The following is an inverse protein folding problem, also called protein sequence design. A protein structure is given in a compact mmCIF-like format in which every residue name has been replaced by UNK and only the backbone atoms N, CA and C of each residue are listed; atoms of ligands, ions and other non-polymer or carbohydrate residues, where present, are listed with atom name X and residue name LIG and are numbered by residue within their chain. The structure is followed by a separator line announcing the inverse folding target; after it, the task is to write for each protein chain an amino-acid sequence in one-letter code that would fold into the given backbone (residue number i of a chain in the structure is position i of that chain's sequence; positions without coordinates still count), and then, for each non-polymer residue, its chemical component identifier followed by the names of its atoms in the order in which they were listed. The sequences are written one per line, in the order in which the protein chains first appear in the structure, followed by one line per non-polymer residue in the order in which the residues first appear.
data_IF_941238295182
#
_entry.id   IF_941238295182
#
_cell.length_a   1.000
_cell.length_b   1.000
_cell.length_c   1.000
_cell.angle_alpha   90.00
_cell.angle_beta   90.00
_cell.angle_gamma   90.00
#
_symmetry.space_group_name_H-M   'P 1'
#
loop_
_entity.id
_entity.type
_entity.pdbx_description
1 polymer ?
#
# COMPACT_ATOMS: atom_id res chain seq x y z
N UNK A 1 4.26 -1.29 1.91
CA UNK A 1 4.81 0.33 2.01
C UNK A 1 3.86 1.19 0.99
N UNK A 2 3.08 1.81 0.72
CA UNK A 2 2.75 2.66 -0.73
C UNK A 2 3.70 3.23 -1.72
N UNK A 3 3.47 2.92 -3.13
CA UNK A 3 4.43 3.28 -4.09
C UNK A 3 4.63 4.55 -4.35
N UNK A 4 5.82 5.30 -4.86
CA UNK A 4 6.53 6.93 -5.06
C UNK A 4 5.23 8.17 -5.53
N UNK A 5 5.01 8.69 -5.58
CA UNK A 5 4.59 9.58 -6.32
C UNK A 5 4.54 9.34 -7.92
N UNK A 6 3.77 9.02 -8.38
CA UNK A 6 3.73 9.14 -10.49
C UNK A 6 2.85 10.34 -10.68
N UNK A 7 3.19 10.60 -11.94
CA UNK A 7 2.64 11.35 -12.90
C UNK A 7 1.42 11.36 -12.68
N UNK A 8 0.41 10.78 -12.63
CA UNK A 8 -1.21 10.77 -12.46
C UNK A 8 -1.23 11.03 -11.09
N UNK A 9 -1.04 11.07 -10.29
CA UNK A 9 -0.65 11.34 -8.85
C UNK A 9 -0.72 12.92 -9.10
N UNK A 10 0.09 13.63 -9.32
CA UNK A 10 0.62 14.68 -9.60
C UNK A 10 -0.34 15.80 -10.40
N UNK A 11 -1.00 15.08 -11.38
CA UNK A 11 -2.11 15.45 -12.13
C UNK A 11 -3.60 15.14 -11.41
N UNK A 12 -3.97 14.98 -10.55
CA UNK A 12 -5.01 14.61 -9.80
C UNK A 12 -5.89 13.27 -10.81
N UNK A 13 -5.29 12.55 -11.45
CA UNK A 13 -5.71 11.10 -12.20
C UNK A 13 -6.25 10.30 -11.40
N UNK A 14 -6.75 9.53 -11.49
CA UNK A 14 -7.57 8.30 -11.05
C UNK A 14 -6.02 7.14 -11.38
N UNK A 15 -6.15 6.26 -10.59
CA UNK A 15 -4.96 5.46 -11.08
C UNK A 15 -4.95 3.63 -10.26
N UNK A 16 -5.77 3.12 -10.67
CA UNK A 16 -6.08 1.86 -10.38
C UNK A 16 -5.07 0.70 -11.19
N UNK A 17 -5.58 -0.09 -12.13
CA UNK A 17 -5.18 -1.27 -13.43
C UNK A 17 -4.42 -0.39 -14.21
N UNK A 18 -4.74 0.74 -14.58
CA UNK A 18 -3.66 1.32 -15.47
C UNK A 18 -2.51 2.28 -14.63
N UNK A 19 -1.31 2.68 -15.10
CA UNK A 19 -0.09 2.90 -14.99
C UNK A 19 0.55 4.09 -15.51
N UNK A 20 0.96 4.62 -14.49
CA UNK A 20 2.21 5.99 -14.93
C UNK A 20 4.04 5.92 -14.54
N UNK A 21 4.33 6.29 -14.75
CA UNK A 21 5.90 6.07 -13.91
C UNK A 21 5.91 7.47 -12.50
N UNK A 22 6.76 7.16 -12.05
CA UNK A 22 7.19 7.97 -11.13
C UNK A 22 7.53 9.35 -11.30
N UNK A 23 7.40 10.23 -10.57
CA UNK A 23 8.20 11.27 -10.71
C UNK A 23 9.49 11.87 -10.52
N UNK A 24 10.02 12.64 -10.59
CA UNK A 24 11.57 12.68 -9.77
C UNK A 24 11.01 13.08 -8.27
N UNK A 25 9.78 13.41 -7.72
CA UNK A 25 9.63 13.50 -6.31
C UNK A 25 8.98 11.93 -5.62
N UNK A 26 8.57 11.51 -6.56
CA UNK A 26 8.32 9.55 -6.59
C UNK A 26 9.66 8.83 -6.40
N UNK A 27 10.46 9.35 -6.45
CA UNK A 27 11.79 8.85 -7.13
C UNK A 27 12.40 9.21 -5.57
N UNK A 28 12.67 10.56 -4.95
CA UNK A 28 13.42 10.57 -3.74
C UNK A 28 12.20 10.50 -2.73
N UNK A 29 11.05 10.16 -2.93
CA UNK A 29 10.19 9.41 -2.33
C UNK A 29 10.52 7.81 -1.48
N UNK A 30 10.67 7.19 -2.44
CA UNK A 30 11.30 5.88 -2.44
C UNK A 30 13.06 5.95 -2.07
N UNK A 31 13.56 6.83 -2.16
CA UNK A 31 15.26 7.07 -1.80
C UNK A 31 15.07 7.20 -0.25
N UNK A 32 14.41 8.01 0.42
CA UNK A 32 13.82 8.67 1.54
C UNK A 32 13.42 7.20 2.56
N UNK A 33 12.61 6.46 1.88
CA UNK A 33 12.23 5.47 2.82
C UNK A 33 13.10 4.44 2.75
N UNK A 34 14.26 4.29 1.79
CA UNK A 34 14.94 3.38 1.65
C UNK A 34 16.42 3.84 3.03
N UNK A 35 16.58 5.48 3.35
CA UNK A 35 17.52 5.94 3.88
C UNK A 35 16.59 5.68 5.73
N UNK A 36 15.54 5.19 5.59
CA UNK A 36 14.37 5.28 7.01
C UNK A 36 15.24 3.38 7.42
N UNK A 37 14.56 2.73 6.27
CA UNK A 37 15.25 1.47 6.52
C UNK A 37 16.56 1.77 7.22
N UNK A 38 17.49 1.90 6.23
CA UNK A 38 19.12 2.04 6.99
C UNK A 38 19.25 2.06 8.24
N UNK A 39 18.56 3.50 8.63
CA UNK A 39 18.50 4.63 9.83
C UNK A 39 18.14 3.48 11.19
N UNK A 40 16.89 2.88 10.60
CA UNK A 40 16.64 1.82 11.85
C UNK A 40 16.99 0.26 11.95
N UNK A 41 17.77 -0.24 10.67
CA UNK A 41 18.20 -1.29 11.03
C UNK A 41 17.84 -2.43 10.52
N UNK A 42 16.82 -2.03 9.49
CA UNK A 42 16.16 -3.03 8.69
C UNK A 42 16.22 -3.93 7.40
N UNK A 43 16.22 -5.00 7.73
CA UNK A 43 17.25 -5.66 6.31
C UNK A 43 15.67 -6.91 5.90
N UNK A 44 15.17 -6.40 4.99
CA UNK A 44 14.50 -7.41 4.59
C UNK A 44 15.04 -8.78 4.00
N UNK A 45 14.07 -9.99 4.41
CA UNK A 45 14.65 -11.52 4.01
C UNK A 45 14.39 -11.47 2.38
N UNK A 46 12.58 -11.28 2.38
CA UNK A 46 11.97 -11.15 1.05
C UNK A 46 11.25 -9.80 0.92
N UNK A 47 10.91 -9.24 -0.72
CA UNK A 47 11.13 -8.36 -0.99
C UNK A 47 9.55 -8.90 -1.84
N UNK A 48 8.59 -8.01 -2.01
CA UNK A 48 7.54 -8.61 -2.86
C UNK A 48 6.54 -7.21 -3.11
N UNK A 49 6.10 -6.97 -4.61
CA UNK A 49 6.01 -5.47 -5.05
C UNK A 49 4.49 -6.27 -5.69
N UNK A 50 3.63 -5.55 -6.01
CA UNK A 50 2.52 -5.51 -7.04
C UNK A 50 3.16 -5.80 -8.35
N UNK A 51 2.39 -6.16 -9.16
CA UNK A 51 2.56 -6.45 -10.67
C UNK A 51 3.12 -4.72 -11.87
N UNK A 52 1.99 -3.90 -10.99
CA UNK A 52 2.48 -2.50 -11.66
C UNK A 52 3.44 -2.01 -11.55
N UNK A 53 4.18 -1.48 -12.59
CA UNK A 53 5.41 -0.81 -12.72
C UNK A 53 5.79 0.42 -11.69
N UNK A 54 5.05 1.20 -11.07
CA UNK A 54 5.27 1.90 -9.88
C UNK A 54 5.80 1.95 -8.93
N UNK A 55 5.12 0.44 -8.64
CA UNK A 55 5.37 -0.05 -7.30
C UNK A 55 6.15 -1.14 -7.34
N UNK A 56 7.09 -1.64 -8.83
CA UNK A 56 8.41 -2.48 -9.11
C UNK A 56 9.51 -1.29 -8.27
N UNK A 57 8.95 -0.38 -9.23
CA UNK A 57 10.26 1.48 -9.38
C UNK A 57 10.26 1.24 -7.91
N UNK A 58 9.43 1.35 -6.86
CA UNK A 58 9.48 1.86 -5.70
C UNK A 58 9.72 0.76 -5.08
N UNK A 59 10.07 -0.57 -5.32
CA UNK A 59 10.94 -1.32 -4.28
C UNK A 59 11.79 -1.46 -4.62
N UNK A 60 12.67 -1.64 -5.80
CA UNK A 60 14.17 -1.66 -6.70
C UNK A 60 14.76 -0.11 -6.18
N UNK A 61 14.24 1.26 -5.74
CA UNK A 61 14.83 2.33 -5.34
C UNK A 61 14.97 2.46 -3.79
N UNK A 62 13.56 2.06 -3.04
CA UNK A 62 13.90 1.45 -1.83
C UNK A 62 14.75 0.62 -0.60
N UNK A 63 14.79 -0.32 -1.73
CA UNK A 63 16.41 -1.56 -1.36
C UNK A 63 16.94 -1.93 -2.22
N UNK A 64 17.35 -1.57 -3.07
CA UNK A 64 18.47 -1.36 -4.19
C UNK A 64 18.33 -2.72 -4.59
N UNK A 65 17.52 -3.92 -5.13
CA UNK A 65 17.03 -5.16 -4.92
C UNK A 65 16.34 -5.33 -6.07
N UNK A 66 17.07 -5.84 -7.38
CA UNK A 66 16.14 -6.49 -8.71
C UNK A 66 15.19 -7.61 -8.59
N UNK A 67 15.89 -8.81 -7.63
CA UNK A 67 15.67 -9.74 -7.33
C UNK A 67 14.31 -9.81 -6.01
N UNK A 68 13.11 -9.33 -6.43
CA UNK A 68 12.14 -9.42 -5.41
C UNK A 68 10.56 -10.26 -6.83
N UNK A 69 9.96 -10.38 -5.75
CA UNK A 69 8.13 -11.49 -6.24
C UNK A 69 7.52 -10.67 -6.55
N UNK A 70 6.86 -10.08 -7.82
CA UNK A 70 5.35 -10.14 -7.97
C UNK A 70 4.36 -10.91 -8.28
N UNK A 71 3.91 -10.22 -7.17
CA UNK A 71 2.04 -10.61 -7.03
C UNK A 71 1.10 -10.03 -7.16
N UNK A 72 -0.20 -10.50 -8.15
CA UNK A 72 -1.48 -9.72 -8.97
C UNK A 72 -2.00 -9.17 -7.83
N UNK A 73 -1.90 -9.93 -6.88
CA UNK A 73 -2.82 -9.92 -5.42
C UNK A 73 -2.47 -8.41 -4.67
N UNK A 74 -1.79 -7.71 -5.20
CA UNK A 74 -0.69 -6.77 -4.70
C UNK A 74 -1.20 -5.53 -5.37
N UNK A 75 -2.11 -5.01 -6.52
CA UNK A 75 -2.24 -4.39 -7.66
C UNK A 75 -3.01 -3.41 -6.59
N UNK A 76 -3.69 -2.37 -7.35
CA UNK A 76 -4.73 -1.32 -7.18
C UNK A 76 -5.91 -1.76 -7.29
N UNK A 77 -6.80 -1.16 -6.49
CA UNK A 77 -7.87 -1.19 -7.35
C UNK A 77 -8.61 -0.92 -8.66
N UNK A 78 -9.04 -1.69 -9.64
CA UNK A 78 -9.48 -1.31 -10.78
C UNK A 78 -10.90 -0.18 -10.76
N UNK A 79 -10.34 0.58 -11.03
CA UNK A 79 -11.98 1.34 -11.68
C UNK A 79 -12.39 1.38 -12.64
N UNK A 80 -12.13 0.36 -13.79
CA UNK A 80 -12.62 0.16 -14.76
C UNK A 80 -13.09 1.62 -15.79
N UNK A 81 -13.89 1.99 -16.36
CA UNK A 81 -13.65 2.82 -17.09
C UNK A 81 -13.73 4.14 -16.54
N UNK A 82 -13.34 4.38 -15.45
CA UNK A 82 -13.20 5.45 -14.41
C UNK A 82 -11.71 5.60 -14.64
N UNK A 83 -10.57 4.86 -15.35
CA UNK A 83 -9.06 4.81 -15.43
C UNK A 83 -8.98 5.98 -15.57
N UNK A 84 -7.72 6.59 -15.08
CA UNK A 84 -6.74 8.03 -16.14
C UNK A 84 -7.97 9.15 -15.78
N UNK A 85 -9.37 8.74 -15.80
CA UNK A 85 -10.17 10.22 -15.67
C UNK A 85 -9.38 11.11 -14.20
N UNK A 86 -10.19 12.33 -14.28
CA UNK A 86 -9.69 13.23 -13.05
C UNK A 86 -10.26 12.53 -11.83
N UNK A 87 -9.71 12.43 -10.46
CA UNK A 87 -10.28 11.99 -9.17
C UNK A 87 -11.12 12.98 -8.55
N UNK A 88 -11.55 14.41 -9.16
CA UNK A 88 -12.73 15.01 -8.93
C UNK A 88 -14.32 14.34 -9.25
N UNK A 89 -14.07 13.30 -10.35
CA UNK A 89 -15.12 13.11 -10.90
C UNK A 89 -15.88 11.72 -10.34
N UNK A 90 -14.64 11.07 -9.11
CA UNK A 90 -15.40 9.42 -8.34
C UNK A 90 -16.18 10.21 -7.22
N UNK A 91 -17.41 9.45 -7.28
CA UNK A 91 -18.13 9.64 -6.46
C UNK A 91 -17.59 9.77 -4.65
N UNK A 92 -18.44 10.36 -4.08
CA UNK A 92 -18.07 10.15 -2.60
C UNK A 92 -17.38 9.23 -1.75
N UNK A 93 -16.35 9.13 -1.09
CA UNK A 93 -15.87 8.11 -0.16
C UNK A 93 -16.68 8.02 1.02
N UNK A 94 -17.16 7.14 1.12
CA UNK A 94 -18.07 6.57 2.45
C UNK A 94 -17.07 6.34 3.29
N UNK A 95 -16.73 7.33 3.97
CA UNK A 95 -15.25 7.17 5.20
C UNK A 95 -15.82 6.22 6.54
N UNK A 96 -17.15 6.81 7.12
CA UNK A 96 -17.97 6.38 7.99
C UNK A 96 -18.19 4.94 8.27
N UNK A 97 -18.06 4.11 7.37
CA UNK A 97 -17.99 2.83 7.54
C UNK A 97 -16.63 1.74 6.86
N UNK A 98 -15.67 2.69 6.52
CA UNK A 98 -14.42 2.32 5.96
C UNK A 98 -14.58 1.79 4.70
N UNK A 99 -15.72 1.29 4.35
CA UNK A 99 -16.13 0.47 2.69
C UNK A 99 -15.54 1.64 1.45
N UNK A 100 -15.07 2.56 1.62
CA UNK A 100 -14.33 3.81 0.20
C UNK A 100 -15.69 3.88 -0.88
N UNK A 101 -15.63 3.35 -1.58
CA UNK A 101 -16.33 3.53 -2.85
C UNK A 101 -17.46 2.33 -2.95
N UNK A 102 -17.52 1.32 -2.21
CA UNK A 102 -17.87 0.34 -1.83
C UNK A 102 -17.94 -1.08 -3.10
N UNK A 103 -19.12 -0.61 -3.89
CA UNK A 103 -19.42 -1.46 -5.30
C UNK A 103 -19.69 -0.64 -6.71
N UNK A 104 -19.54 0.79 -6.31
CA UNK A 104 -19.35 2.01 -7.68
C UNK A 104 -19.25 1.39 -8.45
N UNK A 105 -17.50 1.25 -8.48
CA UNK A 105 -16.69 0.88 -9.69
C UNK A 105 -16.95 -0.57 -10.56
N UNK A 106 -17.80 -1.84 -10.07
CA UNK A 106 -18.69 -2.73 -10.66
C UNK A 106 -19.51 -2.68 -11.60
N UNK A 107 -20.50 -1.52 -11.26
CA UNK A 107 -20.78 -0.74 -12.43
C UNK A 107 -20.32 -0.36 -14.28
N UNK A 108 -18.96 0.15 -13.70
CA UNK A 108 -18.34 0.24 -14.58
C UNK A 108 -17.05 -0.76 -14.94
N UNK A 109 -16.81 -1.98 -14.69
CA UNK A 109 -16.09 -3.46 -15.33
C UNK A 109 -14.71 -2.75 -14.06
N UNK A 110 -15.19 -2.18 -13.17
CA UNK A 110 -13.84 -2.25 -11.95
C UNK A 110 -14.40 -3.03 -10.55
N UNK A 111 -13.61 -3.02 -9.47
CA UNK A 111 -13.91 -3.46 -8.30
C UNK A 111 -14.43 -3.21 -7.53
N UNK A 112 -14.97 -3.75 -6.19
CA UNK A 112 -15.92 -3.64 -5.27
C UNK A 112 -14.74 -3.46 -4.06
N UNK A 113 -14.25 -2.55 -3.01
CA UNK A 113 -13.72 -2.90 -1.91
C UNK A 113 -13.47 -3.86 -1.65
N UNK A 114 -14.47 -5.40 -1.32
CA UNK A 114 -14.80 -6.39 -1.09
C UNK A 114 -13.83 -7.28 -1.28
N UNK A 115 -14.04 -7.13 -2.83
CA UNK A 115 -13.00 -7.53 -3.71
C UNK A 115 -11.44 -7.28 -3.86
N UNK A 116 -10.98 -6.13 -3.94
CA UNK A 116 -9.96 -5.65 -3.39
C UNK A 116 -9.63 -5.99 -2.10
N UNK A 117 -10.13 -5.91 -0.87
CA UNK A 117 -9.66 -6.69 0.16
C UNK A 117 -9.37 -7.82 0.16
N UNK A 118 -10.65 -9.16 -0.06
CA UNK A 118 -10.01 -10.49 -0.30
C UNK A 118 -9.23 -10.96 -0.82
N UNK A 119 -8.82 -10.25 -2.53
CA UNK A 119 -7.19 -10.75 -3.01
C UNK A 119 -6.32 -10.17 -2.29
N UNK A 120 -6.08 -9.13 -1.76
CA UNK A 120 -4.79 -8.49 -1.20
C UNK A 120 -4.63 -8.77 0.15
N UNK A 121 -5.84 -9.68 1.25
CA UNK A 121 -5.52 -10.34 1.97
C UNK A 121 -5.42 -11.75 2.27
N UNK A 122 -5.83 -12.20 0.88
CA UNK A 122 -5.80 -13.49 0.85
C UNK A 122 -3.92 -14.03 0.22
N UNK A 123 -3.57 -12.71 -0.51
CA UNK A 123 -2.40 -12.69 -1.28
C UNK A 123 -1.30 -12.37 -0.13
N UNK A 124 -1.65 -12.08 1.20
CA UNK A 124 -0.44 -11.93 2.10
C UNK A 124 -0.45 -12.50 2.84
N UNK A 125 -1.66 -12.95 3.14
CA UNK A 125 -2.03 -14.53 4.00
C UNK A 125 -0.95 -16.01 3.38
N UNK A 126 -0.92 -16.28 2.10
CA UNK A 126 -0.30 -16.92 1.48
C UNK A 126 1.04 -17.13 1.48
N UNK A 127 1.42 -15.52 1.70
CA UNK A 127 3.28 -15.57 2.12
C UNK A 127 3.25 -15.66 3.20
N UNK A 128 2.31 -15.10 4.40
CA UNK A 128 3.19 -15.04 5.69
C UNK A 128 2.86 -16.65 6.13
N UNK A 129 1.94 -17.46 5.49
CA UNK A 129 1.82 -19.14 6.07
C UNK A 129 3.23 -19.88 5.19
N UNK A 130 3.75 -19.57 4.42
CA UNK A 130 4.83 -19.60 4.20
C UNK A 130 6.52 -19.43 4.34
N UNK A 131 6.45 -18.27 5.62
CA UNK A 131 7.59 -17.26 5.98
C UNK A 131 7.76 -18.24 7.72
N UNK A 132 8.85 -17.67 8.16
CA UNK A 132 9.10 -17.72 9.40
C UNK A 132 9.30 -16.60 10.47
N UNK A 133 9.11 -16.93 11.70
CA UNK A 133 9.03 -15.90 12.55
C UNK A 133 10.10 -14.68 12.88
N UNK A 134 11.42 -15.29 12.08
CA UNK A 134 12.62 -14.64 11.50
C UNK A 134 12.16 -13.53 10.56
N UNK A 135 11.58 -13.86 9.67
CA UNK A 135 11.26 -13.20 8.42
C UNK A 135 10.92 -11.68 8.67
N UNK A 136 11.38 -10.88 7.94
CA UNK A 136 11.23 -9.58 7.44
C UNK A 136 10.42 -9.52 5.97
N UNK A 137 9.46 -9.17 6.27
CA UNK A 137 8.68 -9.28 4.45
C UNK A 137 8.40 -7.47 4.23
N UNK A 138 9.00 -7.02 3.09
CA UNK A 138 8.56 -5.66 2.48
C UNK A 138 7.24 -5.91 1.48
N UNK A 139 5.75 -5.59 1.35
CA UNK A 139 5.30 -5.28 1.08
C UNK A 139 5.47 -3.62 -0.49
N UNK A 140 5.08 -3.85 -1.06
CA UNK A 140 4.98 -2.42 -2.00
C UNK A 140 3.25 -3.04 -2.79
N UNK A 141 2.62 -1.66 -2.31
CA UNK A 141 1.63 -1.37 -3.15
C UNK A 141 1.15 -0.54 -3.23
N UNK A 142 -0.48 -0.07 -3.24
CA UNK A 142 -1.00 1.01 -3.90
C UNK A 142 -2.14 1.28 -2.34
N UNK A 143 -2.27 2.65 -2.40
CA UNK A 143 -3.17 3.48 -1.45
C UNK A 143 -4.91 2.63 -1.18
N UNK A 144 -5.53 2.33 -2.28
CA UNK A 144 -6.64 2.08 -1.80
C UNK A 144 -6.49 0.17 -1.02
N UNK A 145 -5.46 -0.46 -2.16
CA UNK A 145 -5.57 -2.05 -1.44
C UNK A 145 -5.04 -2.11 -0.34
N UNK A 146 -3.74 -1.14 0.30
CA UNK A 146 -3.59 -0.95 1.62
C UNK A 146 -4.42 -0.70 2.31
N UNK A 147 -5.13 0.68 2.26
CA UNK A 147 -6.28 0.98 2.95
C UNK A 147 -7.45 -0.29 3.05
N UNK A 148 -7.50 -0.80 2.18
CA UNK A 148 -8.70 -2.03 2.34
C UNK A 148 -7.81 -3.47 3.27
N UNK A 149 -6.67 -3.55 3.16
CA UNK A 149 -5.97 -4.19 3.69
C UNK A 149 -6.08 -4.02 5.08
N UNK A 150 -5.19 -2.90 5.60
CA UNK A 150 -5.33 -2.32 7.20
C UNK A 150 -6.66 -2.61 7.97
N UNK A 151 -7.85 -1.97 7.53
CA UNK A 151 -8.71 -1.98 7.78
C UNK A 151 -9.75 -3.34 8.12
N UNK A 152 -9.28 -4.31 7.23
CA UNK A 152 -10.06 -5.50 7.41
C UNK A 152 -9.78 -6.50 7.96
N UNK A 153 -8.06 -6.77 7.64
CA UNK A 153 -7.10 -8.01 7.71
C UNK A 153 -6.46 -7.68 9.09
N UNK A 154 -6.69 -6.60 9.71
CA UNK A 154 -6.01 -6.66 11.04
C UNK A 154 -6.83 -6.00 12.60
N UNK A 155 -6.46 -7.03 13.48
CA UNK A 155 -7.05 -6.42 14.64
C UNK A 155 -7.28 -5.41 15.13
N UNK A 156 -6.68 -3.92 14.91
CA UNK A 156 -7.25 -3.37 15.27
C UNK A 156 -7.01 -1.69 14.07
N UNK A 157 -7.79 -2.06 13.26
CA UNK A 157 -8.42 -1.12 11.66
C UNK A 157 -8.11 0.61 13.12
N UNK A 158 -7.04 1.25 12.43
CA UNK A 158 -6.94 2.81 12.09
C UNK A 158 -7.77 3.16 10.74
N UNK A 159 -8.35 4.05 11.45
CA UNK A 159 -8.74 5.13 10.31
C UNK A 159 -8.45 6.36 10.20
N UNK A 160 -6.93 6.68 9.10
CA UNK A 160 -5.87 7.73 9.12
C UNK A 160 -6.94 8.78 8.99
N UNK A 161 -6.62 9.96 9.83
CA UNK A 161 -7.33 11.16 9.90
C UNK A 161 -6.84 11.80 8.63
N UNK A 162 -5.35 11.81 7.97
CA UNK A 162 -5.21 12.34 6.42
C UNK A 162 -5.55 11.04 5.48
N UNK A 163 -4.85 11.12 4.06
CA UNK A 163 -4.98 10.46 3.07
C UNK A 163 -2.91 9.95 3.50
N UNK A 164 -3.25 8.57 2.97
CA UNK A 164 -1.27 8.08 3.30
C UNK A 164 -0.78 8.89 2.29
N UNK A 165 0.46 9.43 2.41
CA UNK A 165 1.26 10.02 1.65
C UNK A 165 1.94 8.63 0.83
N UNK A 166 2.21 9.31 -0.30
CA UNK A 166 3.29 8.17 -1.30
C UNK A 166 4.60 8.09 -0.34
N UNK A 167 4.96 6.42 -0.21
CA UNK A 167 6.13 5.85 0.36
C UNK A 167 5.68 5.65 1.97
N UNK A 168 4.51 6.10 2.62
CA UNK A 168 4.17 5.78 3.60
C UNK A 168 4.01 4.51 4.00
N UNK A 169 5.05 3.88 5.06
CA UNK A 169 5.75 2.51 5.73
C UNK A 169 4.62 2.36 6.88
N UNK A 170 3.80 0.89 6.45
CA UNK A 170 2.81 0.36 7.47
C UNK A 170 3.94 -0.79 8.17
N UNK A 171 4.48 -0.46 9.50
CA UNK A 171 4.90 -1.83 10.17
C UNK A 171 4.29 -2.48 10.93
N UNK A 172 3.85 -4.01 10.09
CA UNK A 172 2.95 -4.57 11.16
C UNK A 172 3.72 -6.43 11.57
N UNK A 173 3.27 -6.68 12.72
CA UNK A 173 3.60 -7.59 13.33
C UNK A 173 2.36 -8.90 12.79
N UNK A 174 3.00 -10.25 12.90
CA UNK A 174 1.99 -11.29 12.27
C UNK A 174 2.49 -12.37 13.41
N UNK A 175 1.69 -12.98 14.39
CA UNK A 175 1.95 -13.72 15.68
C UNK A 175 1.44 -15.56 14.99
N UNK A 176 1.21 -15.64 13.56
CA UNK A 176 0.62 -17.16 13.35
C UNK A 176 -0.86 -16.61 13.43
N UNK A 177 -1.68 -15.95 13.27
CA UNK A 177 -2.90 -15.75 13.39
C UNK A 177 -3.28 -14.57 13.09
N UNK A 178 -3.12 -13.38 13.27
CA UNK A 178 -3.61 -12.12 13.65
C UNK A 178 -2.41 -11.16 12.99
N UNK A 179 -3.22 -10.28 12.20
CA UNK A 179 -2.06 -9.02 11.98
C UNK A 179 -2.35 -7.83 12.35
N UNK A 180 -1.29 -7.14 13.34
CA UNK A 180 -1.17 -5.65 13.98
C UNK A 180 -0.49 -4.81 13.25
N UNK A 181 -1.17 -3.69 13.15
CA UNK A 181 -0.21 -2.56 12.93
C UNK A 181 0.19 -1.59 14.07
N UNK A 182 1.97 -1.60 13.95
CA UNK A 182 2.28 -0.72 15.11
C UNK A 182 2.40 -0.04 14.89
N UNK A 183 2.61 0.54 13.52
CA UNK A 183 3.03 2.04 13.13
C UNK A 183 3.04 2.06 11.81
N UNK A 184 2.46 3.63 11.68
CA UNK A 184 2.63 4.11 10.15
C UNK A 184 3.53 5.04 9.92
N UNK A 185 4.64 5.49 9.42
CA UNK A 185 5.71 6.67 9.05
C UNK A 185 5.55 6.95 8.23
N UNK A 186 5.49 7.98 8.02
CA UNK A 186 5.77 9.27 6.50
C UNK A 186 7.63 8.99 6.23
N UNK A 187 8.03 8.74 5.17
CA UNK A 187 9.74 8.65 5.29
C UNK A 187 9.72 10.51 4.67
N UNK A 188 9.41 11.28 4.35
CA UNK A 188 9.38 12.24 3.47
C UNK A 188 9.07 13.50 4.58
N UNK A 189 8.27 13.54 6.04
CA UNK A 189 8.42 14.77 6.51
C UNK A 189 8.87 13.89 8.21
N UNK A 190 9.21 12.70 7.91
CA UNK A 190 10.12 12.17 8.89
C UNK A 190 9.18 12.26 10.32
N UNK A 191 7.97 11.34 10.10
CA UNK A 191 6.85 11.56 11.13
C UNK A 191 6.32 10.08 11.43
N UNK A 192 5.94 9.76 12.91
CA UNK A 192 4.89 8.95 13.11
C UNK A 192 3.44 9.34 12.71
N UNK A 193 2.75 8.69 11.50
CA UNK A 193 1.05 9.24 11.40
C UNK A 193 0.21 8.12 12.39
N UNK A 194 0.93 7.24 12.83
CA UNK A 194 0.56 6.62 14.20
C UNK A 194 1.68 5.77 14.57
N UNK A 195 1.80 5.54 15.84
CA UNK A 195 2.62 4.20 17.05
C UNK A 195 2.18 3.94 17.52
N UNK A 196 1.70 2.66 17.86
CA UNK A 196 1.06 2.16 19.27
C UNK A 196 2.62 2.51 20.20
N UNK A 197 1.67 2.33 21.58
CA UNK A 197 2.33 2.62 23.10
C UNK A 197 2.53 1.16 23.37
N UNK A 198 3.39 0.99 24.25
CA UNK A 198 3.65 -0.33 24.42
C UNK A 198 2.10 -0.70 25.76
N UNK A 199 1.52 0.22 26.17
CA UNK A 199 0.21 0.38 26.84
C UNK A 199 -1.19 -0.28 26.22
N UNK A 200 -1.01 -0.01 24.68
CA UNK A 200 -2.20 -0.22 24.36
C UNK A 200 -3.09 -1.77 23.79
#
# INVERSE_FOLDING_TARGET
MRHGQTRFNLQGRIQGACDSPLTELGIEQAKSARQHFKEEGITFTRVYSSTQERACDTAELATERTNYIRLKGLKEMDFGSYEAHQEYLNPPLHREDGLGYRDYFMAYGGESNVQVYERIAKTIREVLEQSSDEDQLLFVSHGAAITQFYRHATLNPLVPKKRLANCAIFKMTYDGKDIMVQSIYNPIEKEYIFERKEND
#
